data_IF_780203169643
#
_entry.id   IF_780203169643
#
_cell.length_a   1.000
_cell.length_b   1.000
_cell.length_c   1.000
_cell.angle_alpha   90.00
_cell.angle_beta   90.00
_cell.angle_gamma   90.00
#
_symmetry.space_group_name_H-M   'P 1'
#
loop_
_entity.id
_entity.type
_entity.pdbx_description
1 polymer ?
#
# COMPACT_ATOMS: atom_id res chain seq x y z
N UNK A 1 9.08 46.46 28.76
CA UNK A 1 8.71 45.50 28.19
C UNK A 1 9.50 44.51 27.36
N UNK A 2 8.73 43.09 27.77
CA UNK A 2 9.05 42.26 26.97
C UNK A 2 9.77 41.85 25.48
N UNK A 3 10.38 41.74 25.17
CA UNK A 3 10.34 41.12 23.79
C UNK A 3 9.58 39.62 23.27
N UNK A 4 8.51 39.51 22.40
CA UNK A 4 7.84 38.55 22.35
C UNK A 4 8.53 37.69 21.51
N UNK A 5 8.84 36.51 22.00
CA UNK A 5 8.93 35.20 21.53
C UNK A 5 8.18 35.26 19.90
N UNK A 6 8.77 35.32 18.64
CA UNK A 6 7.98 34.30 17.60
C UNK A 6 8.77 33.10 17.31
N UNK A 7 7.96 31.93 17.78
CA UNK A 7 8.52 30.97 17.58
C UNK A 7 8.82 30.19 15.72
N UNK A 8 9.70 30.35 15.33
CA UNK A 8 10.45 30.48 14.01
C UNK A 8 9.83 28.88 13.49
N UNK A 9 8.40 29.01 13.19
CA UNK A 9 7.83 27.20 12.65
C UNK A 9 8.78 26.88 11.05
N UNK A 10 9.78 26.07 11.82
CA UNK A 10 10.22 26.12 10.63
C UNK A 10 8.78 25.01 9.32
N UNK A 11 8.30 24.91 8.18
CA UNK A 11 8.02 24.49 7.31
C UNK A 11 7.89 22.99 7.30
N UNK A 12 9.37 22.36 7.46
CA UNK A 12 9.56 20.80 6.91
C UNK A 12 8.95 19.81 7.82
N UNK A 13 7.55 20.17 8.72
CA UNK A 13 6.83 18.86 9.48
C UNK A 13 5.48 19.29 8.56
N UNK A 14 5.55 19.11 7.36
CA UNK A 14 4.55 18.63 6.62
C UNK A 14 4.33 17.04 6.71
N UNK A 15 3.11 16.19 7.71
CA UNK A 15 3.34 15.16 7.35
C UNK A 15 2.60 14.49 6.33
N UNK A 16 2.20 15.07 5.14
CA UNK A 16 1.47 14.49 4.63
C UNK A 16 2.33 13.92 2.94
N UNK A 17 3.33 14.50 3.50
CA UNK A 17 4.66 13.86 2.40
C UNK A 17 5.35 12.24 2.34
N UNK A 18 5.48 12.23 4.09
CA UNK A 18 5.87 10.94 4.63
C UNK A 18 5.02 9.97 4.44
N UNK A 19 3.59 10.09 4.81
CA UNK A 19 2.27 9.22 4.43
C UNK A 19 1.95 8.81 2.96
N UNK A 20 2.40 9.55 2.05
CA UNK A 20 1.61 9.70 0.69
C UNK A 20 2.74 8.83 0.09
N UNK A 21 3.98 9.15 0.69
CA UNK A 21 5.31 7.61 0.31
C UNK A 21 5.09 6.33 0.90
N UNK A 22 4.90 6.24 2.13
CA UNK A 22 4.30 5.23 2.31
C UNK A 22 3.19 4.40 1.76
N UNK A 23 1.93 5.07 1.54
CA UNK A 23 1.44 4.81 0.49
C UNK A 23 1.47 4.03 -0.41
N UNK A 24 2.46 4.71 -1.49
CA UNK A 24 3.05 4.23 -2.75
C UNK A 24 3.43 3.25 -2.59
N UNK A 25 4.53 2.96 -1.38
CA UNK A 25 5.28 2.20 -1.63
C UNK A 25 4.70 0.55 -1.32
N UNK A 26 3.91 0.82 -0.38
CA UNK A 26 2.60 -0.26 -0.03
C UNK A 26 1.71 -0.81 -1.10
N UNK A 27 1.23 0.25 -1.77
CA UNK A 27 0.77 -0.31 -3.14
C UNK A 27 1.88 -1.16 -4.29
N UNK A 28 2.74 -1.05 -4.40
CA UNK A 28 3.87 -1.36 -5.12
C UNK A 28 3.94 -2.77 -5.06
N UNK A 29 4.05 -2.84 -3.58
CA UNK A 29 4.64 -4.56 -2.68
C UNK A 29 3.21 -5.26 -2.96
N UNK A 30 2.01 -4.82 -2.87
CA UNK A 30 1.07 -5.05 -3.28
C UNK A 30 0.54 -5.93 -4.36
N UNK A 31 0.74 -5.12 -4.79
CA UNK A 31 0.85 -5.10 -7.06
C UNK A 31 1.50 -6.20 -7.39
N UNK A 32 3.19 -6.12 -6.74
CA UNK A 32 3.69 -7.39 -6.85
C UNK A 32 3.31 -8.78 -6.08
N UNK A 33 3.19 -8.81 -4.74
CA UNK A 33 2.15 -9.55 -4.26
C UNK A 33 1.08 -10.62 -5.09
N UNK A 34 0.50 -9.35 -5.71
CA UNK A 34 -1.06 -9.67 -6.54
C UNK A 34 0.11 -10.73 -8.24
N UNK A 35 0.91 -10.27 -8.04
CA UNK A 35 1.43 -10.40 -9.73
C UNK A 35 2.06 -12.01 -8.96
N UNK A 36 2.84 -12.12 -8.37
CA UNK A 36 3.29 -13.42 -7.69
C UNK A 36 2.26 -14.77 -7.40
N UNK A 37 1.06 -13.84 -7.00
CA UNK A 37 -0.29 -14.98 -6.91
C UNK A 37 -0.42 -15.37 -8.33
N UNK A 38 -0.36 -14.73 -8.83
CA UNK A 38 -0.76 -15.51 -10.60
C UNK A 38 0.13 -16.22 -11.17
N UNK A 39 1.49 -16.13 -10.89
CA UNK A 39 2.85 -17.14 -11.70
C UNK A 39 3.18 -17.88 -10.61
N UNK A 40 3.07 -18.38 -9.07
CA UNK A 40 3.37 -18.97 -8.01
C UNK A 40 2.56 -19.25 -7.03
N UNK A 41 1.56 -18.48 -7.09
CA UNK A 41 0.34 -19.48 -6.52
C UNK A 41 0.21 -18.38 -4.88
N UNK A 42 -0.81 -18.39 -4.46
CA UNK A 42 -1.20 -17.76 -3.33
C UNK A 42 -0.20 -17.92 -1.89
N UNK A 43 0.09 -19.34 -1.61
CA UNK A 43 1.12 -19.57 -0.69
C UNK A 43 2.70 -18.80 -0.77
N UNK A 44 3.11 -18.62 -1.78
CA UNK A 44 4.10 -17.63 -2.53
C UNK A 44 3.39 -16.45 -2.29
N UNK A 45 2.90 -15.75 -2.84
CA UNK A 45 2.50 -14.24 -2.78
C UNK A 45 2.12 -13.95 -0.72
N UNK A 46 1.42 -14.90 -0.29
CA UNK A 46 1.26 -14.88 1.13
C UNK A 46 2.75 -14.54 2.05
N UNK A 47 3.91 -15.27 1.52
CA UNK A 47 5.01 -15.06 2.00
C UNK A 47 5.91 -13.95 1.76
N UNK A 48 5.73 -13.58 0.17
CA UNK A 48 6.43 -12.65 0.18
C UNK A 48 5.82 -11.16 0.59
N UNK A 49 4.05 -10.83 0.81
CA UNK A 49 3.55 -9.72 1.61
C UNK A 49 3.70 -9.60 2.89
N UNK A 50 4.31 -10.91 3.74
CA UNK A 50 4.60 -11.20 5.15
C UNK A 50 6.11 -10.85 5.75
N UNK A 51 6.72 -11.06 4.43
CA UNK A 51 8.46 -10.96 4.26
C UNK A 51 8.53 -9.28 4.71
N UNK A 52 7.56 -8.54 3.93
CA UNK A 52 7.15 -6.84 3.30
C UNK A 52 6.31 -6.07 4.52
N UNK A 53 6.36 -6.98 5.81
CA UNK A 53 5.46 -6.53 6.79
C UNK A 53 4.26 -5.44 6.59
N UNK A 54 3.70 -6.25 5.53
CA UNK A 54 1.73 -5.91 5.27
C UNK A 54 0.88 -6.61 6.26
N UNK A 55 0.21 -5.53 6.55
CA UNK A 55 -1.00 -5.72 7.38
C UNK A 55 -1.50 -7.34 7.28
N UNK A 56 -1.78 -8.41 8.33
CA UNK A 56 -2.79 -9.17 7.60
C UNK A 56 -4.15 -8.90 6.70
N UNK A 57 -4.85 -8.07 7.55
CA UNK A 57 -6.08 -7.96 6.73
C UNK A 57 -5.70 -7.13 5.51
N UNK A 58 -4.73 -6.75 4.87
CA UNK A 58 -4.51 -6.05 3.97
C UNK A 58 -3.83 -7.30 2.96
N UNK A 59 -3.06 -8.39 3.42
CA UNK A 59 -3.01 -9.64 2.42
C UNK A 59 -4.06 -10.45 2.35
N UNK A 60 -5.02 -10.39 3.65
CA UNK A 60 -6.81 -10.90 3.35
C UNK A 60 -7.46 -10.73 2.36
N UNK A 61 -7.31 -9.19 2.36
CA UNK A 61 -7.81 -8.24 1.17
C UNK A 61 -7.48 -8.67 0.08
N UNK A 62 -6.26 -8.54 -0.46
CA UNK A 62 -5.54 -8.98 -1.69
C UNK A 62 -5.97 -9.96 -2.51
N UNK A 63 -5.64 -11.40 -1.07
CA UNK A 63 -5.66 -12.32 -1.80
C UNK A 63 -7.15 -13.44 -1.83
N UNK A 64 -8.13 -12.90 -1.29
CA UNK A 64 -9.49 -13.28 -1.29
C UNK A 64 -9.81 -12.62 -2.09
N UNK A 65 -9.90 -10.96 -2.33
CA UNK A 65 -10.98 -10.01 -3.12
C UNK A 65 -9.97 -9.55 -4.21
N UNK A 66 -8.73 -10.38 -5.26
CA UNK A 66 -8.82 -10.10 -6.38
C UNK A 66 -9.35 -9.76 -7.53
N UNK A 67 -10.07 -10.08 -7.60
CA UNK A 67 -12.22 -9.86 -7.87
C UNK A 67 -12.48 -8.40 -7.85
N UNK A 68 -12.16 -7.45 -6.68
CA UNK A 68 -13.14 -6.51 -6.44
C UNK A 68 -11.70 -5.17 -7.24
N UNK A 69 -10.80 -5.24 -7.45
CA UNK A 69 -9.85 -4.61 -8.25
C UNK A 69 -10.14 -4.34 -10.30
N UNK A 70 -11.28 -5.30 -10.36
CA UNK A 70 -11.94 -5.37 -11.57
C UNK A 70 -12.82 -5.04 -12.11
N UNK A 71 -13.43 -3.96 -11.48
CA UNK A 71 -14.71 -3.58 -11.77
C UNK A 71 -14.64 -2.72 -13.31
N UNK A 72 -14.29 -3.82 -14.23
CA UNK A 72 -13.62 -3.39 -15.66
C UNK A 72 -13.11 -4.84 -16.44
N UNK A 73 -12.92 -6.36 -16.23
CA UNK A 73 -13.21 -6.72 -17.19
C UNK A 73 -13.90 -8.47 -16.42
N UNK A 74 -14.99 -8.19 -16.45
CA UNK A 74 -16.28 -9.25 -17.02
C UNK A 74 -16.57 -8.80 -18.42
N UNK A 75 -15.16 -9.05 -19.59
CA UNK A 75 -15.48 -8.93 -20.36
C UNK A 75 -14.93 -10.02 -21.83
N UNK A 76 -14.82 -11.14 -21.75
CA UNK A 76 -13.58 -11.97 -22.69
C UNK A 76 -14.63 -13.47 -21.64
N UNK A 77 -15.42 -13.95 -22.37
CA UNK A 77 -15.98 -14.65 -23.80
C UNK A 77 -15.13 -14.73 -24.61
N UNK A 78 -14.59 -16.50 -24.59
CA UNK A 78 -14.81 -17.21 -25.66
C UNK A 78 -14.24 -18.14 -25.00
#
# INVERSE_FOLDING_TARGET
MNPVRSPMTNPSDAPGAAEARRDARLCDIVDDGIALMRVAGTLSALEYLKSHAVDGQVIMRVLLEPGKRRGRAGLAAV
#
